data_IF_879519455275
#
_entry.id   IF_879519455275
#
_cell.length_a   1.000
_cell.length_b   1.000
_cell.length_c   1.000
_cell.angle_alpha   90.00
_cell.angle_beta   90.00
_cell.angle_gamma   90.00
#
_symmetry.space_group_name_H-M   'P 1'
#
loop_
_entity.id
_entity.type
_entity.pdbx_description
1 polymer ?
#
# COMPACT_ATOMS: atom_id res chain seq x y z
N UNK A 1 -8.49 -1.86 5.40
CA UNK A 1 -8.53 -3.23 5.05
C UNK A 1 -10.15 -3.37 4.07
N UNK A 2 -11.31 -2.63 4.31
CA UNK A 2 -12.57 -2.74 3.43
C UNK A 2 -12.08 -2.85 2.36
N UNK A 3 -11.42 -1.76 1.83
CA UNK A 3 -11.09 -0.80 0.95
C UNK A 3 -10.70 -1.66 -0.39
N UNK A 4 -9.66 -2.18 0.11
CA UNK A 4 -8.46 -3.06 -0.28
C UNK A 4 -8.98 -4.41 -0.68
N UNK A 5 -9.86 -4.69 0.05
CA UNK A 5 -10.54 -6.12 -0.39
C UNK A 5 -11.28 -5.78 -1.75
N UNK A 6 -12.16 -4.90 -1.18
CA UNK A 6 -12.98 -4.28 -2.86
C UNK A 6 -12.83 -4.09 -3.47
N UNK A 7 -11.43 -3.30 -3.79
CA UNK A 7 -11.13 -2.96 -5.20
C UNK A 7 -10.14 -4.53 -5.79
N UNK A 8 -9.52 -5.45 -5.05
CA UNK A 8 -8.89 -6.43 -5.59
C UNK A 8 -9.96 -7.28 -5.82
N UNK A 9 -11.13 -7.81 -5.03
CA UNK A 9 -12.16 -8.25 -5.62
C UNK A 9 -12.58 -7.12 -7.06
N UNK A 10 -13.03 -6.30 -7.56
CA UNK A 10 -13.03 -5.96 -8.50
C UNK A 10 -12.46 -6.48 -9.42
N UNK A 11 -11.33 -6.42 -9.55
CA UNK A 11 -10.02 -6.17 -10.30
C UNK A 11 -10.00 -7.86 -10.50
N UNK A 12 -9.93 -8.44 -9.65
CA UNK A 12 -10.23 -10.28 -10.08
C UNK A 12 -11.56 -10.86 -10.55
N UNK A 13 -12.69 -9.89 -10.81
CA UNK A 13 -14.33 -10.37 -11.63
C UNK A 13 -13.82 -9.92 -12.93
N UNK A 14 -13.45 -8.45 -12.98
CA UNK A 14 -12.67 -8.23 -14.52
C UNK A 14 -12.01 -8.98 -14.97
N UNK A 15 -11.07 -9.43 -14.50
CA UNK A 15 -10.02 -10.69 -15.38
C UNK A 15 -10.58 -11.93 -15.55
N UNK A 16 -11.74 -12.60 -14.67
CA UNK A 16 -12.41 -13.81 -14.57
C UNK A 16 -13.90 -13.08 -16.13
N UNK A 17 -14.13 -11.86 -15.94
CA UNK A 17 -14.95 -11.80 -17.62
C UNK A 17 -13.93 -11.64 -18.67
N UNK A 18 -12.80 -11.85 -18.49
CA UNK A 18 -11.78 -11.66 -19.82
C UNK A 18 -11.46 -10.26 -19.89
N UNK A 19 -11.65 -9.35 -19.27
CA UNK A 19 -11.69 -7.62 -19.70
C UNK A 19 -10.19 -7.59 -19.45
N UNK A 20 -9.42 -6.83 -20.19
CA UNK A 20 -8.23 -5.88 -19.59
C UNK A 20 -8.48 -5.04 -18.39
N UNK A 21 -7.42 -5.30 -17.80
CA UNK A 21 -6.98 -4.25 -16.71
C UNK A 21 -6.27 -2.97 -17.12
N UNK A 22 -6.20 -1.67 -16.72
CA UNK A 22 -5.29 -0.72 -17.68
C UNK A 22 -4.73 -0.31 -15.99
N UNK A 23 -2.98 -0.02 -16.83
CA UNK A 23 -2.35 -0.04 -15.67
C UNK A 23 -2.19 1.30 -15.33
N UNK A 24 -3.51 1.86 -15.32
CA UNK A 24 -3.48 3.41 -14.88
C UNK A 24 -4.04 2.57 -13.50
N UNK A 25 -5.27 2.05 -13.52
CA UNK A 25 -6.34 0.97 -12.46
C UNK A 25 -4.96 0.18 -11.80
N UNK A 26 -4.13 -0.23 -12.35
CA UNK A 26 -2.83 -1.01 -11.15
C UNK A 26 -2.31 -0.61 -10.72
N UNK A 27 -2.24 0.66 -10.95
CA UNK A 27 -1.11 1.56 -10.34
C UNK A 27 -2.28 2.34 -9.32
N UNK A 28 -2.91 2.88 -9.70
CA UNK A 28 -3.60 3.20 -8.70
C UNK A 28 -3.92 2.30 -7.01
N UNK A 29 -4.43 0.63 -7.49
CA UNK A 29 -4.67 0.04 -6.75
C UNK A 29 -3.22 -0.62 -5.90
N UNK A 30 -1.87 -0.68 -6.71
CA UNK A 30 -0.79 -0.45 -5.83
C UNK A 30 -0.41 0.53 -4.81
N UNK A 31 -1.05 1.94 -5.40
CA UNK A 31 -1.38 3.27 -4.36
C UNK A 31 -1.90 2.64 -3.09
N UNK A 32 -2.70 2.26 -3.62
CA UNK A 32 -4.21 2.01 -2.14
C UNK A 32 -3.23 0.95 -1.75
N UNK A 33 -3.16 -0.33 -1.57
CA UNK A 33 -2.22 -1.15 -1.24
C UNK A 33 -1.14 -0.74 -0.02
N UNK A 34 -0.45 0.04 -0.64
CA UNK A 34 0.63 0.85 0.10
C UNK A 34 0.58 1.68 0.88
N UNK A 35 -0.67 2.53 1.17
CA UNK A 35 -1.16 3.25 2.06
C UNK A 35 -2.30 2.44 3.12
N UNK A 36 -2.42 1.55 2.52
CA UNK A 36 -3.62 0.58 3.51
C UNK A 36 -2.20 -0.18 4.57
N UNK A 37 -1.49 -0.02 4.11
CA UNK A 37 0.20 -1.20 4.81
C UNK A 37 0.36 -0.13 5.63
N UNK A 38 0.84 1.01 5.38
CA UNK A 38 1.08 2.19 5.74
C UNK A 38 0.68 2.35 6.98
N UNK A 39 -0.55 2.38 7.24
CA UNK A 39 -2.04 2.71 7.77
C UNK A 39 -1.67 1.61 9.21
N UNK A 40 -2.09 0.32 8.69
CA UNK A 40 -1.84 -1.17 9.65
C UNK A 40 -0.05 -1.06 10.53
N UNK A 41 0.81 -0.48 9.69
CA UNK A 41 2.22 -0.71 10.63
C UNK A 41 2.35 0.55 11.58
N UNK A 42 1.45 1.67 11.37
CA UNK A 42 1.10 3.00 12.21
C UNK A 42 0.46 2.70 13.01
N UNK A 43 -0.37 1.56 13.02
CA UNK A 43 -1.33 1.04 14.31
C UNK A 43 -0.83 0.17 15.22
N UNK A 44 -0.25 -0.53 14.34
CA UNK A 44 1.06 -1.82 14.84
C UNK A 44 1.67 -0.92 15.92
N UNK A 45 2.28 0.29 15.79
CA UNK A 45 3.39 0.58 16.73
C UNK A 45 2.81 1.60 17.89
N UNK A 46 1.33 2.53 17.16
CA UNK A 46 0.24 2.60 18.20
C UNK A 46 0.35 2.10 19.37
N UNK A 47 -0.34 0.76 19.22
CA UNK A 47 -1.22 -0.25 19.84
C UNK A 47 -0.65 -1.45 20.89
N UNK A 48 1.02 -1.35 20.07
CA UNK A 48 1.84 -2.59 20.49
C UNK A 48 2.59 -2.53 22.02
N UNK A 49 3.19 -3.16 22.37
CA UNK A 49 3.83 -2.68 23.29
C UNK A 49 5.34 -2.18 22.89
N UNK A 50 4.96 -1.22 24.04
CA UNK A 50 6.53 0.48 23.95
C UNK A 50 8.17 -0.19 23.48
N UNK A 51 8.52 -1.11 24.57
CA UNK A 51 9.35 -2.12 24.20
C UNK A 51 9.61 -2.32 22.41
N UNK A 52 8.82 -2.79 21.78
CA UNK A 52 8.56 -2.47 20.04
C UNK A 52 8.62 -1.60 19.28
N UNK A 53 8.01 -0.14 19.87
CA UNK A 53 7.74 1.06 19.09
C UNK A 53 8.82 1.04 18.30
N UNK A 54 10.19 1.15 19.16
CA UNK A 54 10.94 1.83 18.01
C UNK A 54 11.36 1.07 16.94
N UNK A 55 11.55 -0.37 17.19
CA UNK A 55 11.72 -1.25 15.69
C UNK A 55 10.74 -0.86 14.77
N UNK A 56 9.50 -1.06 15.41
CA UNK A 56 8.39 -0.69 14.58
C UNK A 56 7.98 0.68 13.85
N UNK A 57 8.55 1.49 14.45
CA UNK A 57 8.80 3.00 14.00
C UNK A 57 9.65 2.96 12.47
N UNK A 58 10.58 2.09 12.65
CA UNK A 58 11.96 1.97 11.60
C UNK A 58 11.73 1.14 10.68
N UNK A 59 10.71 -0.28 10.62
CA UNK A 59 10.50 -0.56 9.53
C UNK A 59 9.58 -0.01 8.91
N UNK A 60 8.18 0.97 9.66
CA UNK A 60 7.13 1.89 8.99
C UNK A 60 8.06 2.32 8.22
N UNK A 61 9.49 3.65 8.67
CA UNK A 61 10.12 4.50 8.11
C UNK A 61 10.83 4.04 6.92
N UNK A 62 11.14 2.35 6.77
CA UNK A 62 11.66 1.91 5.69
C UNK A 62 10.39 1.98 4.04
N UNK A 63 9.41 1.54 5.13
CA UNK A 63 8.02 1.31 3.78
C UNK A 63 7.68 3.04 3.42
N UNK A 64 8.29 3.63 4.24
CA UNK A 64 8.04 5.35 3.76
C UNK A 64 8.86 5.65 2.58
N UNK A 65 10.04 5.34 3.22
CA UNK A 65 11.14 6.02 2.05
C UNK A 65 11.65 4.85 0.97
N UNK A 66 10.75 3.82 0.76
CA UNK A 66 10.59 2.97 0.04
C UNK A 66 9.60 3.83 -1.26
N UNK A 67 8.61 4.33 -0.51
CA UNK A 67 7.06 4.50 -1.45
C UNK A 67 7.83 5.94 -2.05
N UNK A 68 8.13 6.70 -1.12
CA UNK A 68 9.00 8.36 -1.31
C UNK A 68 10.08 8.25 -2.55
N UNK A 69 10.98 7.41 -2.62
CA UNK A 69 12.13 7.09 -4.10
C UNK A 69 11.13 6.76 -5.07
N UNK A 70 10.07 6.57 -5.05
CA UNK A 70 9.08 6.12 -6.47
C UNK A 70 8.44 6.93 -6.97
N UNK A 71 8.18 7.90 -6.06
CA UNK A 71 7.11 8.87 -6.44
C UNK A 71 8.18 10.28 -7.07
N UNK A 72 9.74 10.30 -6.40
CA UNK A 72 10.46 11.43 -7.35
C UNK A 72 11.01 11.23 -8.47
N UNK A 73 10.95 9.75 -8.55
CA UNK A 73 11.56 9.43 -10.12
C UNK A 73 10.94 9.16 -11.39
N UNK A 74 9.12 9.44 -10.67
CA UNK A 74 7.92 10.05 -11.35
C UNK A 74 7.58 10.83 -11.80
N UNK A 75 8.10 11.86 -11.16
CA UNK A 75 8.23 13.49 -11.27
C UNK A 75 9.04 13.81 -11.89
N UNK A 76 10.56 12.90 -12.16
CA UNK A 76 11.45 13.83 -12.99
C UNK A 76 11.34 13.20 -14.56
N UNK A 77 10.36 12.68 -14.76
CA UNK A 77 10.14 12.09 -16.71
C UNK A 77 9.39 12.81 -17.25
#
# INVERSE_FOLDING_TARGET
MSDVHWAANGLLHRVAEGGEIPIEVLREFAELVMCSELVAGARAVLDGPPEFAVRRALELASVVLSVGVGAEREQAK
#
